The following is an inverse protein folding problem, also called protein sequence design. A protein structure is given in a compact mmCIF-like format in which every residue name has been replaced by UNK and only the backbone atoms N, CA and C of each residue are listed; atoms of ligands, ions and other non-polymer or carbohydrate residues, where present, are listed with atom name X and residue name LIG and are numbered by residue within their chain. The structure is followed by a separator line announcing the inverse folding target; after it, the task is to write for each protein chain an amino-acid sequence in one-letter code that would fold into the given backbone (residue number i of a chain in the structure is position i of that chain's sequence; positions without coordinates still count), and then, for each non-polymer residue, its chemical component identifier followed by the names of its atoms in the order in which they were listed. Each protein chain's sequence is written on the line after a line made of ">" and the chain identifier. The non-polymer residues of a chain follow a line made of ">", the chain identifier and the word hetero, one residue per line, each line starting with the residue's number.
data_IF_912450518285
#
_entry.id   IF_912450518285
#
_cell.length_a   1.000
_cell.length_b   1.000
_cell.length_c   1.000
_cell.angle_alpha   90.00
_cell.angle_beta   90.00
_cell.angle_gamma   90.00
#
_symmetry.space_group_name_H-M   'P 1'
#
loop_
_entity.id
_entity.type
_entity.pdbx_description
1 polymer ?
#
# COMPACT_ATOMS: atom_id res chain seq x y z
N UNK A 1 -4.05 -7.43 -4.68
CA UNK A 1 -3.58 -8.77 -5.83
C UNK A 1 -3.36 -9.80 -5.42
N UNK A 2 -2.46 -10.12 -4.48
CA UNK A 2 -2.19 -11.14 -3.87
C UNK A 2 -2.99 -12.04 -2.83
N UNK A 3 -4.23 -11.59 -2.22
CA UNK A 3 -5.40 -12.19 -1.88
C UNK A 3 -6.20 -12.76 -2.81
N UNK A 4 -6.46 -12.06 -3.87
CA UNK A 4 -7.04 -12.22 -5.28
C UNK A 4 -6.92 -13.40 -5.98
N UNK A 5 -5.62 -13.36 -6.11
CA UNK A 5 -4.56 -14.53 -7.25
C UNK A 5 -4.47 -15.69 -6.14
N UNK A 6 -4.23 -15.90 -4.81
CA UNK A 6 -4.49 -17.26 -3.79
C UNK A 6 -5.72 -17.48 -3.79
N UNK A 7 -7.02 -16.52 -3.69
CA UNK A 7 -8.11 -17.42 -4.04
C UNK A 7 -9.18 -17.52 -4.54
N UNK A 8 -8.87 -17.14 -5.91
CA UNK A 8 -10.14 -17.01 -7.25
C UNK A 8 -8.95 -17.66 -8.32
N UNK A 9 -8.62 -18.88 -8.24
CA UNK A 9 -7.97 -19.89 -9.28
C UNK A 9 -8.27 -19.00 -10.75
N UNK A 10 -9.56 -19.19 -10.61
CA UNK A 10 -9.84 -18.53 -12.27
C UNK A 10 -9.64 -17.24 -12.99
N UNK A 11 -9.66 -15.82 -11.47
CA UNK A 11 -8.75 -14.94 -12.20
C UNK A 11 -7.26 -15.34 -12.59
N UNK A 12 -6.55 -15.93 -11.77
CA UNK A 12 -5.24 -15.85 -11.31
C UNK A 12 -4.97 -16.45 -13.07
N UNK A 13 -5.34 -17.64 -13.31
CA UNK A 13 -5.36 -18.05 -14.72
C UNK A 13 -5.38 -16.99 -15.97
N UNK A 14 -5.73 -15.86 -15.93
CA UNK A 14 -5.74 -14.42 -16.55
C UNK A 14 -4.78 -13.83 -16.31
N UNK A 15 -4.09 -14.18 -15.64
CA UNK A 15 -3.01 -13.41 -14.94
C UNK A 15 -1.35 -14.07 -15.70
N UNK A 16 -0.89 -12.98 -16.81
CA UNK A 16 0.53 -13.46 -17.26
C UNK A 16 1.34 -13.50 -16.32
N UNK A 17 1.92 -12.49 -15.67
CA UNK A 17 2.63 -12.35 -14.48
C UNK A 17 2.29 -10.96 -13.83
N UNK A 18 2.15 -11.38 -12.48
CA UNK A 18 2.22 -9.80 -11.51
C UNK A 18 3.56 -9.26 -10.80
N UNK A 19 3.58 -8.32 -11.27
CA UNK A 19 4.75 -6.75 -11.37
C UNK A 19 3.94 -6.68 -9.73
N UNK A 20 4.64 -6.79 -8.70
CA UNK A 20 4.19 -6.39 -7.51
C UNK A 20 5.45 -5.12 -7.08
N UNK A 21 5.42 -4.04 -6.84
CA UNK A 21 5.79 -2.73 -6.52
C UNK A 21 5.59 -1.94 -5.28
N UNK A 22 6.76 -2.18 -4.37
CA UNK A 22 6.34 -2.06 -2.72
C UNK A 22 5.22 -2.58 -2.41
N UNK A 23 5.69 -4.37 -2.67
CA UNK A 23 4.13 -5.31 -2.31
C UNK A 23 3.83 -5.26 -0.78
N UNK A 24 2.76 -5.08 -0.25
CA UNK A 24 2.06 -5.38 1.19
C UNK A 24 1.55 -6.70 1.30
N UNK A 25 1.58 -7.42 2.33
CA UNK A 25 1.18 -8.51 2.34
C UNK A 25 0.82 -8.61 3.74
N UNK A 26 1.98 -8.33 4.67
CA UNK A 26 1.84 -7.94 6.27
C UNK A 26 2.21 -6.75 6.68
N UNK A 27 2.20 -6.18 7.65
CA UNK A 27 2.62 -4.90 7.82
C UNK A 27 2.85 -4.34 9.18
N UNK A 28 3.10 -5.98 10.24
CA UNK A 28 3.65 -6.11 11.55
C UNK A 28 4.56 -5.29 11.76
N UNK A 29 5.78 -4.90 11.07
CA UNK A 29 7.09 -4.03 10.96
C UNK A 29 7.10 -2.71 10.48
N UNK A 30 6.33 -2.47 9.63
CA UNK A 30 5.97 -1.19 9.23
C UNK A 30 6.09 0.35 10.26
N UNK A 31 6.99 1.02 10.04
CA UNK A 31 7.43 2.22 10.53
C UNK A 31 6.34 3.55 10.40
N UNK A 32 5.37 3.15 9.30
CA UNK A 32 4.99 4.52 8.95
C UNK A 32 3.95 5.14 9.60
N UNK A 33 3.57 6.23 9.26
CA UNK A 33 2.23 6.82 10.10
C UNK A 33 1.18 6.02 9.91
N UNK A 34 0.71 5.36 9.26
CA UNK A 34 -0.67 4.84 8.96
C UNK A 34 -0.11 3.30 9.52
N UNK A 35 0.72 2.55 10.13
CA UNK A 35 1.02 2.03 11.18
C UNK A 35 0.63 2.24 12.26
N UNK A 36 1.08 3.69 12.75
CA UNK A 36 0.65 4.14 13.95
C UNK A 36 -0.91 3.99 14.25
N UNK A 37 -1.70 4.06 13.16
CA UNK A 37 -3.24 4.22 13.52
C UNK A 37 -3.92 2.24 14.05
N UNK A 38 -3.04 1.38 13.60
CA UNK A 38 -2.62 0.15 14.47
C UNK A 38 -2.66 0.13 15.78
N UNK A 39 -1.68 1.12 16.38
CA UNK A 39 -2.17 1.34 18.23
C UNK A 39 -3.80 1.86 18.70
N UNK A 40 -4.08 2.30 17.69
CA UNK A 40 -5.27 3.53 17.52
C UNK A 40 -6.87 1.83 18.11
N UNK A 41 -7.80 2.00 19.49
CA UNK A 41 -9.03 0.80 18.85
C UNK A 41 -9.53 1.48 17.74
N UNK A 42 -10.74 0.79 17.15
CA UNK A 42 -11.37 0.50 16.24
C UNK A 42 -12.96 1.25 16.63
N UNK A 43 -13.02 1.41 17.63
CA UNK A 43 -14.13 1.97 17.96
C UNK A 43 -13.78 3.18 18.11
N UNK A 44 -12.93 3.68 18.30
CA UNK A 44 -12.31 5.18 18.55
C UNK A 44 -11.83 5.79 17.27
N UNK A 45 -11.25 5.01 16.06
CA UNK A 45 -11.14 5.13 15.24
C UNK A 45 -12.36 5.14 14.10
N UNK A 46 -13.49 4.72 14.43
CA UNK A 46 -14.92 4.71 13.91
C UNK A 46 -15.55 6.33 14.53
N UNK A 47 -15.33 6.22 16.10
CA UNK A 47 -15.97 7.68 16.43
C UNK A 47 -15.14 9.14 16.01
N UNK A 48 -14.11 9.22 15.76
CA UNK A 48 -12.75 9.68 15.08
C UNK A 48 -13.20 10.34 13.53
N UNK A 49 -13.66 9.07 12.99
CA UNK A 49 -13.68 9.20 11.42
C UNK A 49 -14.96 9.33 10.86
N UNK A 50 -15.65 8.43 11.48
CA UNK A 50 -17.35 8.19 11.10
C UNK A 50 -17.09 6.46 10.37
N UNK A 51 -18.31 6.52 9.51
CA UNK A 51 -18.60 5.27 9.15
C UNK A 51 -18.33 5.67 7.30
N UNK A 52 -17.92 6.28 7.13
CA UNK A 52 -17.97 6.65 5.42
C UNK A 52 -16.50 6.28 4.92
N UNK A 53 -16.34 7.62 4.06
CA UNK A 53 -14.88 8.14 4.11
C UNK A 53 -14.07 8.78 5.16
N UNK A 54 -12.89 8.25 4.57
CA UNK A 54 -11.64 8.62 5.42
C UNK A 54 -11.17 9.84 4.76
N UNK A 55 -11.26 10.81 5.84
CA UNK A 55 -10.39 11.97 5.30
C UNK A 55 -10.78 12.43 3.88
N UNK A 56 -12.24 12.95 3.54
CA UNK A 56 -12.55 13.38 2.02
C UNK A 56 -11.86 14.26 1.60
N UNK A 57 -11.20 14.54 0.46
CA UNK A 57 -10.81 16.10 -0.13
C UNK A 57 -11.87 16.73 0.05
N UNK A 58 -11.81 18.03 0.33
CA UNK A 58 -13.05 18.87 0.80
C UNK A 58 -12.00 19.74 -0.23
N UNK A 59 -13.38 21.08 -0.80
CA UNK A 59 -13.00 22.20 -1.62
C UNK A 59 -12.14 22.86 -0.94
N UNK A 60 -11.56 23.19 0.73
CA UNK A 60 -10.73 23.97 1.07
C UNK A 60 -9.46 23.55 1.58
N UNK A 61 -9.11 22.40 1.50
CA UNK A 61 -7.99 21.56 1.37
C UNK A 61 -7.50 21.24 0.07
N UNK A 62 -7.99 21.38 -1.32
CA UNK A 62 -7.93 21.77 -2.34
C UNK A 62 -7.26 22.86 -2.37
N UNK A 63 -8.08 23.91 -1.88
CA UNK A 63 -7.76 24.87 -2.24
C UNK A 63 -6.69 26.01 -1.52
N UNK A 64 -6.11 25.16 -0.36
CA UNK A 64 -5.38 25.09 0.61
C UNK A 64 -3.74 24.44 -0.36
N UNK A 65 -4.10 23.22 -0.88
CA UNK A 65 -2.66 22.79 -1.44
C UNK A 65 -2.33 23.81 -2.33
N UNK A 66 -3.70 23.96 -3.48
CA UNK A 66 -3.06 24.86 -4.97
C UNK A 66 -2.82 26.10 -4.16
N UNK A 67 -3.11 27.04 -3.38
CA UNK A 67 -2.37 28.36 -3.09
C UNK A 67 -1.32 28.49 -1.97
N UNK A 68 -1.13 27.62 -1.33
CA UNK A 68 -0.48 27.25 0.13
C UNK A 68 1.01 26.43 -0.65
N UNK A 69 0.77 25.20 -1.09
CA UNK A 69 1.73 24.45 -1.49
C UNK A 69 2.36 25.03 -2.58
N UNK A 70 2.11 26.01 -2.91
CA UNK A 70 2.75 26.40 -4.41
C UNK A 70 4.48 27.90 -4.24
N UNK A 71 4.41 27.66 -2.50
CA UNK A 71 5.41 28.96 -1.88
C UNK A 71 6.68 28.03 -1.39
N UNK A 72 7.40 28.26 -2.01
CA UNK A 72 9.11 27.50 -1.51
C UNK A 72 9.40 26.95 -0.36
N UNK A 73 8.83 28.37 0.74
CA UNK A 73 9.02 27.73 2.02
C UNK A 73 8.10 26.70 2.59
N UNK A 74 6.92 26.70 2.69
CA UNK A 74 5.70 25.89 2.74
C UNK A 74 5.42 24.58 1.76
N UNK A 75 6.27 24.15 0.59
CA UNK A 75 6.56 23.16 0.06
C UNK A 75 6.64 21.90 0.87
N UNK A 76 7.68 22.16 1.56
CA UNK A 76 8.22 21.20 2.69
C UNK A 76 6.69 20.44 3.72
N UNK A 77 5.76 21.49 3.71
CA UNK A 77 5.07 21.31 5.06
C UNK A 77 3.92 21.08 4.08
N UNK A 78 3.93 20.97 2.72
CA UNK A 78 2.58 20.53 1.88
C UNK A 78 3.20 19.19 1.08
N UNK A 79 3.96 18.96 1.65
CA UNK A 79 4.15 17.16 1.80
C UNK A 79 3.58 16.35 2.14
N UNK A 80 2.06 16.25 0.99
CA UNK A 80 0.81 15.64 1.44
C UNK A 80 1.42 14.92 2.82
N UNK A 81 -0.31 14.56 3.56
CA UNK A 81 -0.96 13.77 4.67
C UNK A 81 -0.01 12.73 3.72
N UNK A 82 -0.26 12.34 2.72
CA UNK A 82 0.30 11.12 2.00
C UNK A 82 2.01 10.49 1.84
N UNK A 83 2.32 11.61 1.80
CA UNK A 83 3.93 11.84 1.63
C UNK A 83 4.08 11.63 3.01
N UNK A 84 3.71 12.01 3.95
CA UNK A 84 3.63 11.75 5.53
C UNK A 84 3.15 10.14 5.94
N UNK A 85 2.25 9.88 5.48
CA UNK A 85 1.77 8.61 5.57
C UNK A 85 2.65 7.04 4.74
N UNK A 86 2.77 7.58 3.87
CA UNK A 86 3.15 6.00 3.58
C UNK A 86 5.40 6.20 3.64
N UNK A 87 5.91 7.46 3.52
CA UNK A 87 7.31 7.28 3.32
C UNK A 87 7.59 7.97 1.97
N UNK A 88 8.55 9.19 1.53
CA UNK A 88 8.79 9.79 0.36
C UNK A 88 10.49 10.03 0.72
N UNK A 89 11.04 9.88 -0.38
CA UNK A 89 12.37 10.15 -0.96
C UNK A 89 12.86 11.53 -1.51
N UNK A 90 13.01 12.24 -0.58
CA UNK A 90 12.98 14.30 -1.27
C UNK A 90 14.13 14.32 -2.11
N UNK A 91 15.21 13.57 -2.47
CA UNK A 91 16.18 13.30 -3.19
C UNK A 91 16.09 12.91 -4.17
N UNK A 92 14.78 12.18 -4.83
CA UNK A 92 14.68 11.62 -5.55
C UNK A 92 12.74 11.73 -6.36
N UNK A 93 12.53 13.06 -5.75
CA UNK A 93 10.98 13.50 -5.75
C UNK A 93 11.32 14.62 -6.80
N UNK A 94 10.21 14.51 -7.88
CA UNK A 94 10.14 16.40 -8.68
C UNK A 94 9.27 17.09 -7.81
N UNK A 95 10.44 17.87 -6.51
CA UNK A 95 9.81 19.12 -6.04
C UNK A 95 8.55 19.94 -6.80
N UNK A 96 8.97 20.13 -8.06
CA UNK A 96 8.22 21.24 -8.50
C UNK A 96 6.74 20.31 -9.14
N UNK A 97 6.66 19.43 -8.94
CA UNK A 97 5.12 18.51 -8.82
C UNK A 97 4.73 18.60 -7.60
N UNK A 98 5.03 18.56 -6.71
CA UNK A 98 4.48 18.70 -5.42
C UNK A 98 2.67 19.07 -5.55
N UNK A 99 2.53 19.99 -6.13
CA UNK A 99 0.99 20.60 -6.29
C UNK A 99 0.50 19.67 -6.71
N UNK A 100 0.50 18.62 -8.24
CA UNK A 100 0.13 18.01 -8.61
C UNK A 100 0.13 16.51 -7.93
N UNK A 101 0.52 16.18 -7.35
CA UNK A 101 1.08 14.88 -6.49
C UNK A 101 -0.15 15.33 -5.34
N UNK A 102 0.10 16.30 -4.50
CA UNK A 102 -1.44 16.64 -3.53
C UNK A 102 -2.52 17.10 -3.89
N UNK A 103 -2.94 17.39 -5.09
CA UNK A 103 -4.36 17.71 -5.52
C UNK A 103 -4.98 16.32 -5.74
N UNK A 104 -4.04 15.37 -6.51
CA UNK A 104 -4.49 13.91 -6.89
C UNK A 104 -4.58 13.19 -5.69
N UNK A 105 -4.13 13.13 -4.81
CA UNK A 105 -3.40 12.32 -3.77
C UNK A 105 -3.89 12.98 -2.41
N UNK A 106 -4.57 12.26 -1.18
CA UNK A 106 -5.07 10.77 -1.91
C UNK A 106 -6.58 10.92 -2.61
N UNK A 107 -6.95 9.98 -3.05
CA UNK A 107 -8.12 9.71 -4.14
C UNK A 107 -9.22 9.56 -3.24
N UNK A 108 -9.15 9.16 -2.04
CA UNK A 108 -10.50 8.68 -1.21
C UNK A 108 -10.26 7.03 -0.48
N UNK A 109 -10.46 6.87 0.66
CA UNK A 109 -10.98 5.68 0.82
C UNK A 109 -11.85 5.40 2.11
N UNK A 110 -12.60 4.44 2.26
CA UNK A 110 -13.39 4.02 3.62
C UNK A 110 -12.40 3.89 4.74
N UNK A 111 -13.37 4.38 5.70
CA UNK A 111 -12.90 4.12 7.08
C UNK A 111 -12.69 2.67 7.43
N UNK A 112 -13.96 1.96 6.84
CA UNK A 112 -14.00 0.31 7.02
C UNK A 112 -12.31 0.02 6.47
N UNK A 113 -12.05 0.51 5.20
CA UNK A 113 -10.81 0.19 4.94
C UNK A 113 -9.27 -0.20 5.68
N UNK A 114 -9.23 1.77 6.27
CA UNK A 114 -8.38 2.16 7.38
C UNK A 114 -8.57 1.06 8.44
N UNK A 115 -9.49 0.98 9.04
CA UNK A 115 -9.52 -0.04 10.60
C UNK A 115 -9.05 -1.51 9.92
N UNK A 116 -9.66 -1.95 8.85
CA UNK A 116 -8.88 -3.66 8.28
C UNK A 116 -7.20 -3.31 8.22
N UNK A 117 -6.47 -2.09 7.51
CA UNK A 117 -5.11 -2.21 7.88
C UNK A 117 -5.05 -2.03 9.26
N UNK A 118 -5.47 -0.88 9.75
CA UNK A 118 -5.06 -1.12 11.65
C UNK A 118 -5.39 -2.77 12.27
N UNK A 119 -6.18 -3.13 12.22
CA UNK A 119 -6.55 -4.80 12.29
C UNK A 119 -5.03 -5.64 11.63
N UNK A 120 -4.64 -5.30 10.58
CA UNK A 120 -3.65 -5.90 10.16
C UNK A 120 -1.97 -5.78 11.12
N UNK A 121 -2.06 -4.22 11.24
CA UNK A 121 -0.92 -4.09 12.43
C UNK A 121 -0.97 -5.04 13.03
N UNK A 122 -2.54 -4.68 14.22
CA UNK A 122 -2.17 -5.28 15.62
C UNK A 122 -1.86 -6.33 15.15
N UNK A 123 -2.29 -7.39 14.03
CA UNK A 123 -2.11 -8.86 14.37
C UNK A 123 -0.61 -9.52 13.68
N UNK A 124 -0.68 -8.42 12.72
CA UNK A 124 0.88 -8.95 11.81
C UNK A 124 0.22 -10.10 11.36
N UNK A 125 -1.16 -9.96 10.87
CA UNK A 125 -1.09 -10.87 10.00
C UNK A 125 -2.18 -11.18 8.29
N UNK A 126 -2.61 -11.64 7.33
CA UNK A 126 -3.32 -11.30 6.35
C UNK A 126 -3.85 -12.12 6.21
N UNK A 127 -4.91 -11.75 6.51
CA UNK A 127 -6.76 -11.98 6.62
C UNK A 127 -7.66 -11.09 6.31
N UNK A 128 -8.91 -11.37 6.21
CA UNK A 128 -9.87 -10.72 5.84
C UNK A 128 -10.21 -9.98 6.80
N UNK A 129 -11.22 -8.62 6.73
CA UNK A 129 -11.18 -7.61 7.73
C UNK A 129 -12.99 -8.36 8.96
N UNK A 130 -11.78 -7.94 10.31
CA UNK A 130 -12.58 -8.29 11.17
C UNK A 130 -14.40 -7.39 11.30
N UNK A 131 -15.12 -8.28 11.13
CA UNK A 131 -16.33 -7.29 11.64
C UNK A 131 -16.85 -7.10 13.34
N UNK A 132 -15.95 -7.73 13.69
CA UNK A 132 -16.05 -7.23 15.48
C UNK A 132 -16.43 -8.01 16.33
N UNK A 133 -17.15 -9.18 15.63
CA UNK A 133 -18.09 -10.14 16.53
C UNK A 133 -18.08 -11.16 15.77
N UNK A 134 -18.67 -12.74 16.32
CA UNK A 134 -18.67 -13.92 15.80
C UNK A 134 -19.91 -14.06 14.89
N UNK A 135 -20.76 -13.50 15.15
CA UNK A 135 -22.12 -13.68 14.57
C UNK A 135 -21.95 -12.45 12.82
N UNK A 136 -21.56 -11.62 13.39
CA UNK A 136 -21.11 -10.68 12.19
C UNK A 136 -20.28 -11.33 10.98
N UNK A 137 -18.79 -11.87 11.47
CA UNK A 137 -18.15 -12.34 10.57
C UNK A 137 -18.79 -13.92 9.83
N UNK A 138 -20.01 -14.21 10.81
CA UNK A 138 -20.84 -15.67 10.38
C UNK A 138 -20.87 -14.94 9.21
N UNK A 139 -21.88 -14.18 8.94
CA UNK A 139 -22.72 -13.10 8.41
C UNK A 139 -21.63 -13.25 6.62
N UNK A 140 -20.71 -12.66 6.95
CA UNK A 140 -20.31 -12.46 5.62
C UNK A 140 -19.29 -13.70 5.36
N UNK A 141 -18.70 -14.52 5.89
CA UNK A 141 -17.65 -15.62 5.64
C UNK A 141 -17.92 -16.97 5.75
N UNK A 142 -19.31 -17.22 6.69
CA UNK A 142 -19.92 -18.41 6.63
C UNK A 142 -18.90 -19.06 8.04
N UNK A 143 -18.07 -18.54 8.63
CA UNK A 143 -17.20 -18.20 9.87
C UNK A 143 -17.53 -17.93 10.74
N UNK A 144 -16.84 -18.18 12.17
CA UNK A 144 -16.95 -17.28 12.89
C UNK A 144 -15.44 -16.03 13.35
N UNK A 145 -14.81 -16.34 12.17
CA UNK A 145 -13.57 -15.77 12.21
C UNK A 145 -13.18 -15.35 11.19
N UNK A 146 -12.48 -14.14 10.55
CA UNK A 146 -12.08 -13.88 9.47
C UNK A 146 -11.36 -14.88 8.72
N UNK A 147 -11.23 -15.39 7.65
CA UNK A 147 -10.12 -16.44 6.44
C UNK A 147 -8.97 -15.88 6.66
N UNK A 148 -7.81 -16.23 6.76
CA UNK A 148 -6.48 -16.35 6.31
C UNK A 148 -6.24 -16.18 4.31
N UNK A 149 -5.80 -14.90 3.82
CA UNK A 149 -4.89 -15.42 2.70
C UNK A 149 -3.43 -15.85 2.10
N UNK A 150 -3.92 -17.44 2.42
CA UNK A 150 -2.38 -17.94 1.99
C UNK A 150 -1.64 -17.60 0.62
N UNK A 151 -0.62 -16.59 0.68
CA UNK A 151 -0.01 -16.03 -0.64
C UNK A 151 0.71 -17.82 -1.10
N UNK A 152 0.59 -18.66 -0.49
CA UNK A 152 1.17 -20.32 -1.04
C UNK A 152 0.68 -20.65 -2.45
N UNK A 153 -0.65 -20.11 -1.94
CA UNK A 153 -1.51 -20.82 -2.73
C UNK A 153 -1.58 -19.98 -4.14
N UNK A 154 -0.89 -18.71 -4.16
CA UNK A 154 -0.66 -18.17 -5.58
C UNK A 154 -0.18 -18.65 -6.60
N UNK A 155 -0.27 -19.11 -7.73
CA UNK A 155 0.43 -19.63 -8.58
C UNK A 155 0.63 -18.98 -9.63
N UNK A 156 0.60 -17.55 -9.88
CA UNK A 156 1.27 -16.75 -10.85
C UNK A 156 2.30 -16.26 -10.58
N UNK A 157 3.28 -16.15 -11.61
CA UNK A 157 4.65 -15.72 -11.85
C UNK A 157 4.79 -14.34 -11.58
N UNK A 158 5.91 -14.00 -10.58
CA UNK A 158 5.58 -12.60 -9.60
C UNK A 158 6.81 -12.48 -9.82
N UNK A 159 7.12 -11.10 -10.07
CA UNK A 159 8.12 -10.09 -10.11
C UNK A 159 8.08 -8.82 -9.27
N UNK A 160 9.23 -8.69 -7.96
CA UNK A 160 8.64 -8.18 -6.75
C UNK A 160 9.74 -6.81 -6.88
N UNK A 161 9.62 -5.49 -6.75
CA UNK A 161 10.40 -4.30 -6.56
C UNK A 161 10.02 -4.01 -5.14
N UNK A 162 11.28 -3.75 -4.43
CA UNK A 162 10.89 -3.47 -2.80
C UNK A 162 11.96 -2.30 -2.34
N UNK A 163 11.96 -1.12 -1.92
CA UNK A 163 12.19 -0.46 -1.17
C UNK A 163 13.29 -0.66 -0.08
N UNK A 164 14.60 -0.45 0.17
CA UNK A 164 15.85 0.15 1.29
C UNK A 164 15.13 0.70 2.57
N UNK A 165 14.50 1.98 1.87
CA UNK A 165 14.02 2.36 3.16
C UNK A 165 12.18 2.81 3.50
N UNK A 166 11.28 1.65 2.39
CA UNK A 166 10.25 1.91 2.77
C UNK A 166 9.77 1.79 3.90
N UNK A 167 9.14 2.64 4.64
CA UNK A 167 8.09 1.95 5.67
C UNK A 167 7.45 1.61 6.03
N UNK A 168 6.15 1.39 4.80
CA UNK A 168 5.16 0.78 4.72
C UNK A 168 4.99 -0.50 3.95
N UNK A 169 5.71 -0.80 2.91
CA UNK A 169 6.10 -2.20 2.45
C UNK A 169 7.68 -2.67 2.96
N UNK A 170 7.46 -2.45 4.15
CA UNK A 170 9.50 -2.57 5.05
C UNK A 170 10.17 -3.53 4.84
N UNK A 171 11.57 -3.81 4.84
CA UNK A 171 12.11 -4.97 4.62
C UNK A 171 12.07 -6.10 4.97
N UNK A 172 11.53 -5.62 6.01
CA UNK A 172 11.10 -7.17 7.42
C UNK A 172 9.69 -8.20 6.40
N UNK A 173 8.73 -7.15 6.30
CA UNK A 173 7.60 -7.72 6.29
C UNK A 173 8.06 -8.28 4.51
N UNK A 174 8.59 -7.47 3.69
CA UNK A 174 8.70 -7.97 2.23
C UNK A 174 9.52 -9.42 2.44
N UNK A 175 10.52 -9.73 2.84
CA UNK A 175 11.72 -10.55 3.29
C UNK A 175 10.67 -11.53 3.80
N UNK A 176 9.49 -11.66 4.52
CA UNK A 176 8.62 -12.82 5.06
C UNK A 176 7.48 -12.97 3.98
N UNK A 177 6.91 -12.23 3.17
CA UNK A 177 6.69 -12.53 1.62
C UNK A 177 7.06 -12.67 0.78
N UNK A 178 8.66 -12.70 0.64
CA UNK A 178 9.11 -13.41 -0.34
C UNK A 178 9.16 -14.65 0.00
N UNK A 179 9.44 -15.08 1.00
CA UNK A 179 9.13 -16.60 1.51
C UNK A 179 8.39 -17.49 0.86
N UNK A 180 7.07 -16.72 0.90
CA UNK A 180 5.79 -17.72 0.48
C UNK A 180 5.28 -16.97 -0.90
N UNK A 181 5.98 -17.11 -1.54
CA UNK A 181 5.47 -16.39 -3.03
C UNK A 181 6.66 -17.83 -3.59
N UNK A 182 5.53 -18.61 -4.45
CA UNK A 182 5.67 -20.12 -4.80
C UNK A 182 6.45 -19.97 -5.71
N UNK A 183 5.98 -19.03 -6.94
CA UNK A 183 6.58 -18.66 -7.87
C UNK A 183 7.15 -17.51 -7.92
N UNK A 184 8.03 -17.51 -7.50
CA UNK A 184 8.98 -16.23 -7.30
C UNK A 184 10.18 -16.02 -8.81
N UNK A 185 9.19 -15.29 -9.83
CA UNK A 185 10.74 -15.09 -11.05
C UNK A 185 11.73 -14.00 -11.10
N UNK A 186 11.25 -12.89 -10.06
CA UNK A 186 12.35 -12.04 -9.94
C UNK A 186 12.13 -11.29 -9.02
N UNK A 187 13.08 -11.18 -7.93
CA UNK A 187 13.01 -9.92 -6.91
C UNK A 187 14.47 -8.96 -7.09
N UNK A 188 14.08 -7.95 -7.17
CA UNK A 188 15.13 -6.60 -7.06
C UNK A 188 14.91 -5.34 -5.60
N UNK A 189 15.89 -5.40 -4.77
CA UNK A 189 15.57 -4.32 -3.80
C UNK A 189 16.18 -3.19 -3.69
N UNK A 190 15.70 -2.16 -3.63
CA UNK A 190 16.28 -0.67 -4.24
C UNK A 190 16.77 0.11 -2.82
N UNK A 191 18.16 -0.21 -2.59
CA UNK A 191 18.12 0.35 -1.28
C UNK A 191 17.88 1.24 -0.41
N UNK A 192 17.71 2.63 -1.42
CA UNK A 192 17.85 4.38 -1.14
C UNK A 192 15.94 4.53 -1.64
N UNK A 193 15.25 3.56 -2.26
CA UNK A 193 13.83 3.95 -2.52
C UNK A 193 12.87 3.65 -1.26
N UNK A 194 12.18 4.96 -1.09
CA UNK A 194 10.79 4.44 -0.12
C UNK A 194 9.86 4.48 -1.22
N UNK A 195 8.67 4.41 -0.33
CA UNK A 195 7.45 3.68 -0.94
C UNK A 195 6.89 4.26 -2.23
N UNK A 196 6.53 5.70 -2.34
CA UNK A 196 6.56 6.18 -3.28
C UNK A 196 7.47 6.86 -4.50
N UNK A 197 8.62 6.27 -4.24
CA UNK A 197 9.69 6.18 -5.52
C UNK A 197 9.30 5.33 -6.69
N UNK A 198 8.27 4.35 -6.52
CA UNK A 198 7.73 3.02 -7.66
C UNK A 198 7.08 3.88 -8.56
N UNK A 199 6.42 5.17 -7.70
CA UNK A 199 5.56 5.83 -8.52
C UNK A 199 6.00 7.02 -9.17
N UNK A 200 6.76 7.60 -8.22
CA UNK A 200 7.26 9.18 -8.78
C UNK A 200 8.69 9.36 -8.79
N UNK A 201 9.27 8.42 -8.35
CA UNK A 201 10.95 8.18 -8.19
C UNK A 201 11.69 8.88 -9.53
N UNK A 202 12.10 10.14 -9.40
CA UNK A 202 12.91 10.73 -11.09
C UNK A 202 13.72 9.25 -11.65
N UNK A 203 14.58 8.30 -11.35
CA UNK A 203 15.32 7.42 -11.67
C UNK A 203 14.10 5.97 -11.85
N UNK A 204 12.74 6.02 -11.83
CA UNK A 204 12.12 4.88 -11.61
C UNK A 204 12.02 4.09 -13.26
N UNK A 205 12.06 5.22 -14.40
CA UNK A 205 12.17 4.58 -15.48
C UNK A 205 12.98 3.78 -15.74
N UNK A 206 14.17 4.01 -15.39
CA UNK A 206 16.11 3.77 -15.96
C UNK A 206 15.75 2.30 -14.52
N UNK A 207 15.34 2.43 -13.58
CA UNK A 207 15.81 1.74 -12.66
C UNK A 207 14.68 0.31 -12.33
N UNK A 208 13.41 0.78 -12.99
CA UNK A 208 12.67 -0.68 -12.74
C UNK A 208 11.21 -0.30 -14.15
N UNK A 209 10.78 0.60 -14.32
CA UNK A 209 9.62 0.84 -15.66
C UNK A 209 10.55 0.08 -16.70
N UNK A 210 12.03 0.07 -17.31
CA UNK A 210 12.81 -0.52 -18.63
C UNK A 210 12.43 -1.89 -18.24
N UNK A 211 13.10 -2.43 -16.51
CA UNK A 211 13.43 -4.22 -16.52
C UNK A 211 11.62 -4.55 -16.90
N UNK A 212 10.39 -3.97 -15.88
CA UNK A 212 9.09 -4.54 -16.31
C UNK A 212 8.80 -4.23 -18.21
N UNK A 213 9.32 -3.35 -18.84
CA UNK A 213 8.66 -3.76 -19.96
C UNK A 213 9.86 -4.68 -20.92
N UNK A 214 10.93 -4.86 -20.34
CA UNK A 214 12.02 -5.48 -20.95
C UNK A 214 10.95 -7.50 -20.65
N UNK A 215 10.78 -7.68 -19.09
CA UNK A 215 9.76 -8.28 -18.80
C UNK A 215 9.10 -8.70 -19.28
N UNK A 216 8.01 -7.94 -20.24
CA UNK A 216 6.94 -7.87 -20.62
C UNK A 216 6.49 -8.38 -21.77
N UNK A 217 8.17 -8.02 -22.77
CA UNK A 217 8.34 -8.44 -24.36
C UNK A 217 8.79 -9.31 -24.47
N UNK A 218 9.36 -10.31 -22.93
CA UNK A 218 10.13 -11.62 -23.12
C UNK A 218 9.21 -12.21 -23.19
N UNK A 219 7.54 -12.66 -22.12
CA UNK A 219 6.29 -13.45 -22.11
C UNK A 219 5.55 -12.83 -22.86
N UNK A 220 5.50 -11.68 -23.51
CA UNK A 220 4.14 -11.72 -24.70
C UNK A 220 4.75 -11.61 -26.05
#
# INVERSE_FOLDING_TARGET
>A
AFAAFSTLPQLAKKIKMFFALAPVATVKFATSPLAKLGVVPDLLLKDMFGKKQFLPQNFVLKWLATHVCTHRILDDLCGNLFFLLCGFNERNLNMSRVDVYSTHCPAGTSVQNMIHWSQAVKTGELKAYDWGSKAANMAHYNQSTPPFYKIKEMTVPTAVWSGGQDWLADPKDVAMLLTQITNLVYHKKIPEWEHLDFIWGLDAPDRMYNEIINMIRKYL
#
